data_IF_554952491244
#
_entry.id   IF_554952491244
#
_cell.length_a   1.000
_cell.length_b   1.000
_cell.length_c   1.000
_cell.angle_alpha   90.00
_cell.angle_beta   90.00
_cell.angle_gamma   90.00
#
_symmetry.space_group_name_H-M   'P 1'
#
loop_
_entity.id
_entity.type
_entity.pdbx_description
1 polymer ?
#
# COMPACT_ATOMS: atom_id res chain seq x y z
N UNK A 1 16.94 -29.86 31.55
CA UNK A 1 16.58 -29.37 31.32
C UNK A 1 16.27 -29.05 30.53
N UNK A 2 16.04 -28.32 29.96
CA UNK A 2 15.56 -27.69 29.16
C UNK A 2 14.66 -27.42 29.38
N UNK A 3 14.49 -26.62 29.08
CA UNK A 3 13.99 -25.97 28.92
C UNK A 3 13.74 -25.17 28.02
N UNK A 4 13.63 -24.48 28.16
CA UNK A 4 13.37 -23.64 27.72
C UNK A 4 13.10 -23.15 26.57
N UNK A 5 13.49 -23.25 26.26
CA UNK A 5 12.94 -23.02 25.09
C UNK A 5 12.32 -22.40 24.74
N UNK A 6 11.29 -22.78 24.71
CA UNK A 6 10.40 -22.27 24.21
C UNK A 6 10.01 -21.07 24.19
N UNK A 7 10.01 -20.87 24.61
CA UNK A 7 9.37 -19.33 24.76
C UNK A 7 9.75 -18.74 23.72
N UNK A 8 10.76 -18.02 23.27
CA UNK A 8 11.04 -17.37 22.03
C UNK A 8 9.63 -17.32 21.21
N UNK A 9 9.44 -18.54 20.62
CA UNK A 9 8.52 -18.34 19.68
C UNK A 9 7.42 -17.17 20.53
N UNK A 10 6.54 -17.53 21.40
CA UNK A 10 5.78 -16.35 21.03
C UNK A 10 5.85 -15.09 20.47
N UNK A 11 6.70 -14.59 20.80
CA UNK A 11 6.38 -13.18 20.47
C UNK A 11 6.37 -12.78 19.13
N UNK A 12 7.04 -13.70 18.48
CA UNK A 12 6.54 -13.39 17.13
C UNK A 12 5.13 -13.13 16.64
N UNK A 13 4.67 -13.96 16.85
CA UNK A 13 3.78 -13.58 17.15
C UNK A 13 2.75 -12.29 17.08
N UNK A 14 3.13 -12.29 18.14
CA UNK A 14 2.55 -10.73 18.08
C UNK A 14 2.66 -9.88 17.18
N UNK A 15 3.24 -9.56 16.91
CA UNK A 15 3.57 -8.24 15.72
C UNK A 15 2.98 -8.51 14.74
N UNK A 16 2.82 -9.70 13.75
CA UNK A 16 1.90 -8.98 12.52
C UNK A 16 0.45 -9.22 12.46
N UNK A 17 0.04 -9.65 14.00
CA UNK A 17 -1.23 -9.68 14.23
C UNK A 17 -1.96 -8.38 14.24
N UNK A 18 -0.93 -7.25 14.47
CA UNK A 18 -2.06 -5.77 14.79
C UNK A 18 -1.31 -4.90 13.19
N UNK A 19 -1.33 -5.95 12.09
CA UNK A 19 -1.55 -4.78 11.06
C UNK A 19 -2.89 -5.19 10.17
N UNK A 20 -3.50 -4.20 10.23
CA UNK A 20 -4.68 -4.21 9.36
C UNK A 20 -4.53 -4.32 8.33
N UNK A 21 -5.36 -5.40 7.33
CA UNK A 21 -5.19 -5.61 5.74
C UNK A 21 -5.39 -4.73 4.98
N UNK A 22 -6.85 -4.21 5.19
CA UNK A 22 -6.84 -2.88 4.98
C UNK A 22 -6.06 -1.47 4.72
N UNK A 23 -4.94 -1.29 6.09
CA UNK A 23 -4.33 -0.48 6.08
C UNK A 23 -3.00 -0.64 4.83
N UNK A 24 -2.72 -2.11 4.94
CA UNK A 24 -1.79 -2.92 3.70
C UNK A 24 -2.12 -2.14 2.75
N UNK A 25 -3.02 -2.68 2.42
CA UNK A 25 -3.82 -2.37 0.89
C UNK A 25 -3.49 -0.77 0.33
N UNK A 26 -3.76 -0.39 1.64
CA UNK A 26 -4.22 1.41 1.20
C UNK A 26 -2.65 1.65 0.69
N UNK A 27 -1.97 1.09 1.62
CA UNK A 27 -0.31 1.82 1.43
C UNK A 27 0.27 1.32 -0.09
N UNK A 28 -0.17 -0.26 -0.60
CA UNK A 28 0.51 -0.61 -1.87
C UNK A 28 -0.18 -0.13 -2.78
N UNK A 29 -1.42 0.38 -3.08
CA UNK A 29 -2.11 0.84 -3.82
C UNK A 29 -1.92 2.37 -4.09
N UNK A 30 -1.64 3.00 -2.96
CA UNK A 30 -1.00 4.22 -3.16
C UNK A 30 0.50 4.24 -3.58
N UNK A 31 1.18 3.70 -3.41
CA UNK A 31 2.60 3.73 -3.75
C UNK A 31 2.61 3.11 -4.92
N UNK A 32 1.61 2.38 -5.60
CA UNK A 32 0.99 1.97 -6.78
C UNK A 32 1.32 3.05 -7.84
N UNK A 33 0.46 3.85 -7.14
CA UNK A 33 -0.26 5.21 -8.12
C UNK A 33 0.98 6.13 -8.05
N UNK A 34 1.61 6.29 -7.31
CA UNK A 34 2.71 7.22 -7.27
C UNK A 34 3.72 6.23 -7.85
N UNK A 35 4.46 5.78 -8.10
CA UNK A 35 5.41 4.97 -9.27
C UNK A 35 4.42 5.12 -10.18
N UNK A 36 3.60 4.40 -11.09
CA UNK A 36 2.54 4.77 -12.18
C UNK A 36 2.84 6.38 -12.42
N UNK A 37 2.54 7.37 -11.79
CA UNK A 37 3.14 8.91 -11.92
C UNK A 37 4.56 9.37 -11.84
N UNK A 38 4.90 8.72 -11.34
CA UNK A 38 6.75 9.70 -10.92
C UNK A 38 7.88 8.58 -11.60
N UNK A 39 7.76 7.08 -11.86
CA UNK A 39 9.11 6.17 -12.45
C UNK A 39 8.44 6.03 -13.41
N UNK A 40 9.33 5.90 -14.27
CA UNK A 40 9.72 6.07 -15.68
C UNK A 40 9.42 4.46 -16.32
N UNK A 41 8.87 4.15 -17.31
CA UNK A 41 8.65 2.85 -17.66
C UNK A 41 7.56 2.18 -16.45
N UNK A 42 6.68 2.76 -15.62
CA UNK A 42 6.17 1.77 -14.85
C UNK A 42 4.37 2.31 -15.21
N UNK A 43 4.05 1.16 -15.40
CA UNK A 43 2.80 0.81 -15.37
C UNK A 43 1.88 0.30 -14.96
N UNK A 44 0.27 0.59 -14.81
CA UNK A 44 -0.40 0.16 -14.08
C UNK A 44 -1.73 -0.43 -14.36
N UNK A 45 -2.19 -1.38 -13.98
CA UNK A 45 -3.53 -2.23 -14.59
C UNK A 45 -4.51 -2.54 -13.70
N UNK A 46 -5.29 -1.91 -13.46
CA UNK A 46 -6.06 -1.65 -11.97
C UNK A 46 -6.79 -3.10 -11.94
N UNK A 47 -7.11 -4.22 -13.22
CA UNK A 47 -7.30 -5.42 -12.46
C UNK A 47 -6.15 -6.17 -11.53
N UNK A 48 -5.24 -5.27 -11.44
CA UNK A 48 -4.17 -6.19 -10.61
C UNK A 48 -4.48 -5.79 -9.12
N UNK A 49 -4.90 -4.51 -8.77
CA UNK A 49 -5.14 -3.87 -8.04
C UNK A 49 -6.66 -4.73 -7.25
N UNK A 50 -7.36 -4.86 -7.92
CA UNK A 50 -8.85 -6.10 -7.89
C UNK A 50 -8.20 -7.11 -7.39
N UNK A 51 -7.46 -8.01 -7.71
CA UNK A 51 -7.11 -9.33 -7.58
C UNK A 51 -6.42 -9.20 -6.20
N UNK A 52 -5.68 -8.13 -6.33
CA UNK A 52 -4.65 -7.87 -4.79
C UNK A 52 -5.82 -8.05 -4.06
N UNK A 53 -6.67 -6.92 -3.64
CA UNK A 53 -7.64 -6.95 -2.29
C UNK A 53 -8.73 -8.41 -2.54
N UNK A 54 -8.78 -8.78 -3.60
CA UNK A 54 -9.44 -10.48 -3.18
C UNK A 54 -8.32 -11.04 -2.52
N UNK A 55 -7.09 -11.36 -2.94
CA UNK A 55 -6.02 -12.43 -2.36
C UNK A 55 -6.08 -11.92 -0.93
N UNK A 56 -6.31 -11.09 -0.68
CA UNK A 56 -5.78 -10.87 0.82
C UNK A 56 -7.64 -10.87 1.75
N UNK A 57 -8.51 -10.89 1.13
CA UNK A 57 -9.64 -10.95 1.38
C UNK A 57 -10.80 -10.42 1.66
N UNK A 58 -10.52 -9.48 0.97
CA UNK A 58 -10.69 -7.29 1.74
C UNK A 58 -12.06 -7.94 0.66
N UNK A 59 -13.62 -6.85 1.30
CA UNK A 59 -14.33 -6.87 1.19
C UNK A 59 -14.49 -6.36 -0.61
N UNK A 60 -15.77 -6.82 -1.46
CA UNK A 60 -15.98 -6.21 -2.72
C UNK A 60 -15.95 -4.63 -2.81
N UNK A 61 -15.30 -3.94 -4.09
CA UNK A 61 -15.63 -2.47 -3.65
C UNK A 61 -14.20 -2.11 -3.29
N UNK A 62 -13.39 -2.76 -2.54
CA UNK A 62 -12.26 -1.91 -1.89
C UNK A 62 -11.70 -1.43 -2.48
N UNK A 63 -11.21 -1.61 -3.68
CA UNK A 63 -10.51 -0.72 -4.62
C UNK A 63 -10.95 0.52 -5.32
N UNK A 64 -12.18 0.00 -5.44
CA UNK A 64 -12.96 1.73 -5.87
C UNK A 64 -12.68 2.39 -5.19
N UNK A 65 -13.15 2.17 -3.69
CA UNK A 65 -13.21 3.02 -2.26
C UNK A 65 -11.71 3.56 -1.96
N UNK A 66 -10.74 2.58 -2.04
CA UNK A 66 -9.80 3.26 -2.06
C UNK A 66 -8.99 4.50 -2.86
N UNK A 67 -9.65 3.41 -4.71
CA UNK A 67 -8.95 4.83 -5.68
C UNK A 67 -9.76 6.08 -5.13
N UNK A 68 -10.97 6.03 -4.97
CA UNK A 68 -11.54 6.96 -4.35
C UNK A 68 -11.56 8.27 -3.61
N UNK A 69 -10.81 7.77 -2.50
CA UNK A 69 -10.20 8.10 -1.49
C UNK A 69 -8.65 8.89 -1.26
N UNK A 70 -8.66 7.91 -2.23
CA UNK A 70 -6.45 8.70 -2.77
C UNK A 70 -7.05 9.65 -3.54
N UNK A 71 -7.82 10.05 -4.71
CA UNK A 71 -8.37 10.94 -5.53
C UNK A 71 -8.52 12.03 -5.04
N UNK A 72 -9.89 11.87 -3.97
CA UNK A 72 -10.26 12.92 -3.28
C UNK A 72 -9.11 13.84 -2.32
N UNK A 73 -8.14 12.86 -1.47
CA UNK A 73 -7.25 13.84 -0.65
C UNK A 73 -6.70 14.65 -1.18
N UNK A 74 -5.49 14.14 -2.64
CA UNK A 74 -4.52 14.24 -2.71
C UNK A 74 -5.17 16.01 -4.29
N UNK A 75 -6.81 15.57 -4.59
CA UNK A 75 -7.00 16.85 -4.73
C UNK A 75 -7.73 17.79 -4.23
N UNK A 76 -7.69 17.87 -3.25
CA UNK A 76 -8.47 18.82 -1.72
C UNK A 76 -9.69 18.75 -2.29
N UNK A 77 -10.39 17.16 -2.22
CA UNK A 77 -11.59 17.47 -2.49
C UNK A 77 -12.45 17.41 -3.77
N UNK A 78 -11.66 17.82 -4.45
CA UNK A 78 -11.85 18.34 -6.18
C UNK A 78 -12.56 16.98 -6.80
N UNK A 79 -11.49 15.66 -6.74
CA UNK A 79 -12.12 14.39 -7.63
C UNK A 79 -12.43 13.25 -6.50
N UNK A 80 -12.61 12.58 -7.09
CA UNK A 80 -12.75 11.45 -6.07
C UNK A 80 -14.30 11.36 -4.93
N UNK A 81 -14.14 10.57 -3.45
CA UNK A 81 -14.83 10.52 -3.18
C UNK A 81 -14.38 10.52 -1.59
N UNK A 82 -14.78 11.12 -0.60
CA UNK A 82 -14.36 10.67 0.57
C UNK A 82 -14.91 9.87 1.40
N UNK A 83 -13.72 9.07 2.07
CA UNK A 83 -14.37 7.82 2.29
C UNK A 83 -14.14 8.17 4.35
N UNK A 84 -14.78 6.74 4.90
CA UNK A 84 -14.77 6.84 6.40
C UNK A 84 -14.01 7.72 6.91
N UNK A 85 -13.71 8.35 8.11
CA UNK A 85 -12.64 8.68 8.75
C UNK A 85 -11.57 7.47 9.06
N UNK A 86 -11.60 6.71 8.97
CA UNK A 86 -10.59 5.48 9.39
C UNK A 86 -10.26 5.43 7.80
N UNK A 87 -10.18 5.20 6.88
CA UNK A 87 -9.67 5.47 5.34
C UNK A 87 -9.40 6.44 5.19
N UNK A 88 -9.75 7.31 5.27
CA UNK A 88 -8.88 8.43 5.23
C UNK A 88 -7.62 9.66 6.07
N UNK A 89 -7.64 8.65 7.06
CA UNK A 89 -6.61 8.22 8.23
C UNK A 89 -5.59 7.66 7.74
N UNK A 90 -5.96 6.22 6.90
CA UNK A 90 -5.26 5.37 6.45
C UNK A 90 -4.44 5.88 5.15
N UNK A 91 -5.23 6.57 4.33
CA UNK A 91 -4.47 7.07 2.93
C UNK A 91 -3.42 8.32 3.24
N UNK A 92 -3.70 8.82 4.67
CA UNK A 92 -2.68 10.32 4.97
C UNK A 92 -1.74 9.58 5.91
N UNK A 93 -1.45 8.33 6.35
CA UNK A 93 -0.62 7.71 6.94
C UNK A 93 0.33 7.29 5.71
N UNK A 94 -0.34 6.49 5.21
CA UNK A 94 0.45 5.90 3.56
C UNK A 94 0.94 7.01 2.61
N UNK A 95 0.35 8.37 2.83
CA UNK A 95 0.92 9.16 1.69
C UNK A 95 2.09 9.65 2.59
N UNK A 96 2.23 10.38 3.71
CA UNK A 96 3.16 10.24 4.83
C UNK A 96 4.32 9.52 4.62
N UNK A 97 4.11 8.83 4.91
CA UNK A 97 5.12 7.59 4.61
C UNK A 97 5.71 7.16 3.37
N UNK A 98 4.95 7.13 2.24
CA UNK A 98 5.52 7.24 0.92
C UNK A 98 6.34 8.34 1.04
N UNK A 99 5.88 9.20 1.04
CA UNK A 99 6.44 10.91 1.20
C UNK A 99 7.96 10.68 1.82
N UNK A 100 7.91 10.17 2.89
CA UNK A 100 9.54 10.34 3.95
C UNK A 100 10.47 9.05 3.06
N UNK A 101 9.57 8.12 2.67
CA UNK A 101 10.73 7.06 1.82
C UNK A 101 11.73 7.43 0.68
N UNK A 102 10.72 7.92 -0.01
CA UNK A 102 11.47 8.67 -1.54
C UNK A 102 12.29 9.86 -0.90
N UNK A 103 12.00 10.93 -0.03
CA UNK A 103 12.93 11.77 0.48
C UNK A 103 14.20 10.49 0.94
N UNK A 104 14.20 9.69 1.57
CA UNK A 104 15.02 8.86 2.48
C UNK A 104 16.09 8.56 1.43
N UNK A 105 15.34 7.94 -0.10
CA UNK A 105 16.23 6.74 -0.94
C UNK A 105 16.92 7.81 -1.67
N UNK A 106 15.48 8.79 -2.19
CA UNK A 106 15.76 9.64 -3.56
C UNK A 106 14.89 8.82 -4.33
N UNK A 107 14.20 9.51 -5.53
CA UNK A 107 13.42 9.18 -6.06
C UNK A 107 13.66 8.30 -7.02
N UNK A 108 15.07 8.01 -7.32
CA UNK A 108 15.34 6.89 -8.77
C UNK A 108 15.24 5.73 -7.62
N UNK A 109 16.56 5.64 -6.96
CA UNK A 109 16.43 4.47 -5.86
C UNK A 109 14.66 3.93 -5.20
N UNK A 110 13.91 4.72 -4.95
CA UNK A 110 12.46 4.94 -4.56
C UNK A 110 11.96 4.06 -5.94
N UNK A 111 11.91 4.02 -6.66
CA UNK A 111 11.19 3.71 -8.03
C UNK A 111 12.02 2.10 -8.34
N UNK A 112 13.11 2.04 -8.23
CA UNK A 112 13.73 0.76 -8.25
C UNK A 112 13.07 -0.15 -7.05
N UNK A 113 12.94 0.24 -5.85
CA UNK A 113 12.75 -0.13 -4.78
C UNK A 113 11.23 -0.54 -4.97
N UNK A 114 10.52 -0.13 -5.99
CA UNK A 114 8.89 -0.15 -5.83
C UNK A 114 9.15 -1.83 -7.34
N UNK A 115 9.68 -1.77 -7.90
CA UNK A 115 9.56 -2.51 -9.39
C UNK A 115 9.58 -4.06 -8.26
N UNK A 116 10.19 -3.91 -7.08
CA UNK A 116 10.30 -5.62 -6.79
C UNK A 116 9.38 -5.50 -5.08
N UNK A 117 9.00 -4.35 -4.70
CA UNK A 117 8.53 -4.23 -3.74
C UNK A 117 6.66 -4.19 -4.03
N UNK A 118 6.36 -4.17 -5.01
CA UNK A 118 5.31 -4.11 -5.48
C UNK A 118 4.46 -4.90 -6.74
N UNK A 119 5.72 -5.84 -6.98
CA UNK A 119 5.67 -7.20 -7.88
C UNK A 119 4.48 -7.55 -7.95
N UNK A 120 3.60 -7.22 -8.81
CA UNK A 120 1.72 -7.89 -9.23
C UNK A 120 0.71 -6.78 -8.94
N UNK A 121 1.18 -5.76 -8.58
CA UNK A 121 0.81 -4.56 -8.33
C UNK A 121 1.11 -3.87 -9.73
N UNK A 122 2.26 -3.21 -9.98
CA UNK A 122 2.63 -2.54 -11.15
C UNK A 122 3.79 -3.22 -12.15
N UNK A 123 3.84 -2.63 -13.42
CA UNK A 123 4.24 -3.79 -14.47
C UNK A 123 5.01 -2.64 -14.97
N UNK A 124 6.59 -3.42 -15.63
CA UNK A 124 7.49 -2.35 -15.87
C UNK A 124 6.96 -2.53 -17.62
N UNK A 125 6.65 -1.69 -18.33
CA UNK A 125 7.07 -1.20 -19.53
C UNK A 125 7.73 -2.17 -20.78
N UNK A 126 8.10 -2.84 -21.68
CA UNK A 126 9.03 -2.86 -22.27
C UNK A 126 9.60 -2.28 -23.41
#
# INVERSE_FOLDING_TARGET
>A
MRRAVLIASLLVIAAPANAEPRSVYVTEVLQAFAAKVECPGIDLVYQDLVQRAQDMHLPDGTTEQVRKAIAFMHTGGKMGERGDDTLMKEVAIATQSTDFDQRRLGLASWCETQKTSLAGLIRTKQ
#
